data_IF_367483590304
#
_entry.id   IF_367483590304
#
_cell.length_a   1.000
_cell.length_b   1.000
_cell.length_c   1.000
_cell.angle_alpha   90.00
_cell.angle_beta   90.00
_cell.angle_gamma   90.00
#
_symmetry.space_group_name_H-M   'P 1'
#
loop_
_entity.id
_entity.type
_entity.pdbx_description
1 polymer ?
#
# COMPACT_ATOMS: atom_id res chain seq x y z
N UNK A 1 2.42 -1.36 -16.63
CA UNK A 1 0.70 -1.45 -15.94
C UNK A 1 0.96 -2.28 -14.69
N UNK A 2 1.42 -2.47 -13.29
CA UNK A 2 0.86 -2.94 -12.57
C UNK A 2 -0.41 -3.98 -12.57
N UNK A 3 -0.38 -4.96 -11.64
CA UNK A 3 -1.78 -5.08 -11.84
C UNK A 3 -2.58 -4.80 -10.61
N UNK A 4 -3.63 -4.47 -10.20
CA UNK A 4 -4.38 -4.63 -8.86
C UNK A 4 -4.08 -5.21 -7.54
N UNK A 5 -4.60 -5.01 -6.97
CA UNK A 5 -4.31 -5.42 -5.71
C UNK A 5 -6.00 -6.76 -5.55
N UNK A 6 -5.50 -8.07 -5.11
CA UNK A 6 -7.13 -8.45 -5.02
C UNK A 6 -7.96 -8.24 -3.69
N UNK A 7 -7.28 -7.83 -3.24
CA UNK A 7 -9.06 -7.22 -1.99
C UNK A 7 -9.21 -6.06 -2.83
N UNK A 8 -8.74 -5.45 -4.58
CA UNK A 8 -9.80 -4.44 -4.75
C UNK A 8 -10.09 -5.13 -5.74
N UNK A 9 -10.34 -6.48 -6.28
CA UNK A 9 -10.51 -7.40 -7.41
C UNK A 9 -11.79 -8.34 -6.84
N UNK A 10 -12.93 -7.86 -7.88
CA UNK A 10 -14.27 -8.69 -7.15
C UNK A 10 -14.14 -9.96 -7.25
N UNK A 11 -14.00 -11.16 -5.97
CA UNK A 11 -13.99 -12.59 -5.92
C UNK A 11 -14.20 -13.40 -7.17
N UNK A 12 -15.22 -13.04 -7.94
CA UNK A 12 -15.66 -13.61 -9.19
C UNK A 12 -14.79 -13.50 -10.40
N UNK A 13 -13.77 -12.32 -10.27
CA UNK A 13 -12.86 -12.34 -11.66
C UNK A 13 -11.43 -12.90 -10.47
N UNK A 14 -11.21 -13.19 -9.55
CA UNK A 14 -10.09 -14.43 -9.34
C UNK A 14 -10.05 -15.25 -10.05
N UNK A 15 -8.38 -16.18 -10.09
CA UNK A 15 -8.03 -17.09 -10.37
C UNK A 15 -8.59 -18.29 -10.28
N UNK A 16 -8.98 -19.46 -10.35
CA UNK A 16 -9.46 -20.76 -10.19
C UNK A 16 -8.90 -21.42 -9.57
N UNK A 17 -7.35 -21.69 -10.20
CA UNK A 17 -6.66 -22.32 -9.71
C UNK A 17 -5.70 -22.69 -8.33
N UNK A 18 -5.47 -23.91 -7.86
CA UNK A 18 -5.40 -23.58 -6.21
C UNK A 18 -4.52 -22.73 -5.83
N UNK A 19 -2.99 -23.07 -6.95
CA UNK A 19 -1.89 -22.63 -6.58
C UNK A 19 -1.82 -20.86 -6.27
N UNK A 20 -2.26 -20.51 -7.86
CA UNK A 20 -2.46 -18.89 -7.83
C UNK A 20 -3.54 -18.32 -6.03
N UNK A 21 -4.60 -18.98 -5.84
CA UNK A 21 -5.04 -18.93 -4.63
C UNK A 21 -4.47 -19.22 -3.09
N UNK A 22 -3.68 -20.16 -3.40
CA UNK A 22 -2.45 -20.01 -1.96
C UNK A 22 -1.32 -18.94 -1.75
N UNK A 23 -1.17 -18.80 -3.73
CA UNK A 23 0.02 -16.79 -3.40
C UNK A 23 -0.71 -16.25 -3.06
N UNK A 24 -1.90 -15.55 -2.97
CA UNK A 24 -2.32 -14.91 -3.12
C UNK A 24 -3.02 -14.51 -1.35
N UNK A 25 -3.02 -15.55 -0.88
CA UNK A 25 -3.34 -16.11 0.20
C UNK A 25 -2.03 -15.80 1.27
N UNK A 26 -1.07 -16.01 0.94
CA UNK A 26 0.39 -16.41 1.51
C UNK A 26 0.74 -14.91 2.07
N UNK A 27 -0.06 -13.68 1.57
CA UNK A 27 0.77 -12.90 1.58
C UNK A 27 -0.86 -11.70 2.11
N UNK A 28 -1.32 -12.23 2.75
CA UNK A 28 -2.60 -11.48 2.79
C UNK A 28 -3.24 -11.67 4.24
N UNK A 29 -3.26 -10.10 4.58
CA UNK A 29 -3.35 -9.44 6.30
C UNK A 29 -4.79 -9.01 6.02
N UNK A 30 -5.73 -9.24 7.34
CA UNK A 30 -6.94 -8.35 7.29
C UNK A 30 -6.48 -7.01 8.25
N UNK A 31 -7.24 -5.94 7.76
CA UNK A 31 -8.19 -5.61 7.12
C UNK A 31 -7.90 -5.35 5.09
N UNK A 32 -6.94 -5.15 5.19
CA UNK A 32 -6.13 -4.36 3.86
C UNK A 32 -5.70 -6.02 2.97
N UNK A 33 -6.10 -6.86 3.00
CA UNK A 33 -5.24 -8.15 2.12
C UNK A 33 -4.52 -8.40 1.48
N UNK A 34 -4.16 -8.15 0.01
CA UNK A 34 -2.96 -8.23 -0.47
C UNK A 34 -2.36 -6.66 -0.82
N UNK A 35 -2.62 -5.81 0.10
CA UNK A 35 -2.02 -4.58 -0.27
C UNK A 35 -0.96 -4.02 0.39
N UNK A 36 0.33 -4.62 0.52
CA UNK A 36 1.57 -4.81 0.67
C UNK A 36 2.34 -4.04 -0.20
N UNK A 37 3.30 -3.23 0.76
CA UNK A 37 4.41 -2.50 -0.16
C UNK A 37 5.48 -2.65 0.14
N UNK A 38 6.57 -2.87 -1.17
CA UNK A 38 8.20 -3.60 -0.74
C UNK A 38 8.48 -2.35 -1.58
N UNK A 39 9.61 -1.69 -0.39
CA UNK A 39 10.36 -0.31 -0.91
C UNK A 39 11.77 -0.61 -1.24
N UNK A 40 12.97 -0.46 -2.40
CA UNK A 40 14.04 -0.99 -2.52
C UNK A 40 15.00 0.34 -2.38
N UNK A 41 16.40 0.81 -1.63
CA UNK A 41 16.47 1.86 -1.94
C UNK A 41 17.84 1.34 -2.27
N UNK A 42 18.45 2.47 -2.97
CA UNK A 42 19.68 1.42 -4.06
C UNK A 42 20.69 2.95 -3.70
N UNK A 43 21.80 2.97 -2.84
CA UNK A 43 22.58 4.05 -2.50
C UNK A 43 24.27 3.55 -1.99
N UNK A 44 25.15 4.62 -2.03
CA UNK A 44 26.27 4.77 -1.16
C UNK A 44 26.13 5.75 0.35
N UNK A 45 26.50 5.19 1.13
CA UNK A 45 26.42 5.28 2.40
C UNK A 45 25.48 5.76 2.89
N UNK A 46 24.13 4.70 2.67
CA UNK A 46 22.92 4.77 3.30
C UNK A 46 23.01 4.70 5.35
N UNK A 47 22.39 5.47 5.59
CA UNK A 47 21.71 5.23 7.03
C UNK A 47 20.94 4.21 7.01
N UNK A 48 20.92 2.77 7.12
CA UNK A 48 19.48 1.72 6.96
C UNK A 48 19.12 2.18 8.38
N UNK A 49 19.58 2.42 9.55
CA UNK A 49 18.71 2.82 11.06
C UNK A 49 17.53 4.07 10.65
N UNK A 50 18.52 4.76 10.06
CA UNK A 50 17.84 6.19 9.82
C UNK A 50 16.75 6.11 8.99
N UNK A 51 16.82 5.31 7.82
CA UNK A 51 15.51 4.90 6.88
C UNK A 51 14.55 4.30 7.65
N UNK A 52 14.95 3.37 8.45
CA UNK A 52 14.02 2.61 8.67
C UNK A 52 13.36 3.25 10.14
N UNK A 53 14.25 4.19 10.44
CA UNK A 53 13.24 5.22 11.82
C UNK A 53 12.44 6.00 10.99
N UNK A 54 12.64 6.38 9.87
CA UNK A 54 11.75 7.56 9.70
C UNK A 54 10.47 6.89 8.46
N UNK A 55 10.44 5.82 8.01
CA UNK A 55 9.25 4.94 7.57
C UNK A 55 8.44 4.54 8.68
N UNK A 56 8.95 4.09 9.81
CA UNK A 56 8.25 3.64 11.46
C UNK A 56 7.54 5.08 11.74
N UNK A 57 8.14 6.56 11.66
CA UNK A 57 7.38 7.23 11.67
C UNK A 57 6.23 7.42 11.06
N UNK A 58 6.26 7.19 9.62
CA UNK A 58 5.26 7.36 8.79
C UNK A 58 3.82 6.10 8.96
N UNK A 59 3.93 5.24 9.89
CA UNK A 59 2.68 4.15 9.98
C UNK A 59 1.83 4.91 11.37
N UNK A 60 0.62 4.95 10.34
CA UNK A 60 -0.45 5.11 11.01
C UNK A 60 -0.90 4.31 11.90
N UNK A 61 -1.51 5.20 13.53
CA UNK A 61 -2.06 4.26 14.35
C UNK A 61 -3.44 4.09 13.91
N UNK A 62 -3.74 3.16 15.10
CA UNK A 62 -5.23 2.48 14.52
C UNK A 62 -6.55 3.56 14.29
N UNK A 63 -6.35 4.84 15.18
CA UNK A 63 -7.25 6.00 15.35
C UNK A 63 -6.63 6.35 14.15
N UNK A 64 -6.14 6.83 13.62
CA UNK A 64 -5.98 7.57 12.08
C UNK A 64 -6.57 6.28 10.97
N UNK A 65 -5.71 5.21 11.37
CA UNK A 65 -7.03 3.98 10.40
C UNK A 65 -8.36 3.94 10.10
N UNK A 66 -8.85 4.58 11.57
CA UNK A 66 -10.25 4.41 11.74
C UNK A 66 -11.18 5.88 11.09
N UNK A 67 -10.19 6.67 10.51
CA UNK A 67 -10.67 8.18 10.43
C UNK A 67 -11.65 8.15 8.89
N UNK A 68 -10.58 6.38 8.11
CA UNK A 68 -11.08 6.84 7.17
C UNK A 68 -10.89 7.81 5.38
N UNK A 69 -11.24 6.66 4.39
CA UNK A 69 -11.06 7.56 3.23
C UNK A 69 -11.37 8.64 3.09
N UNK A 70 -12.72 9.11 3.09
CA UNK A 70 -13.15 10.62 3.31
C UNK A 70 -12.71 11.93 4.13
N UNK A 71 -11.97 11.09 5.39
CA UNK A 71 -11.43 12.19 6.36
C UNK A 71 -10.17 12.31 5.61
N UNK A 72 -9.27 11.41 5.31
CA UNK A 72 -7.77 11.54 4.38
C UNK A 72 -8.22 12.11 3.18
N UNK A 73 -8.87 12.34 2.53
CA UNK A 73 -9.35 12.95 1.23
C UNK A 73 -9.39 14.98 1.37
N UNK A 74 -9.73 15.17 2.61
CA UNK A 74 -9.56 16.58 3.32
C UNK A 74 -7.94 17.26 3.77
N UNK A 75 -7.12 15.97 3.70
CA UNK A 75 -5.51 16.49 3.65
C UNK A 75 -5.34 17.65 3.16
N UNK A 76 -4.11 18.36 3.28
CA UNK A 76 -3.02 18.96 1.85
C UNK A 76 -2.45 18.11 1.11
N UNK A 77 -3.03 18.45 0.17
CA UNK A 77 -2.27 17.46 -0.77
C UNK A 77 -0.60 18.20 -0.98
N UNK A 78 0.45 17.78 -0.48
CA UNK A 78 1.63 18.11 -0.41
C UNK A 78 2.34 18.13 -1.72
N UNK A 79 1.84 17.42 -2.76
CA UNK A 79 1.98 17.34 -4.46
C UNK A 79 2.01 18.21 -5.48
N UNK A 80 2.72 18.72 -6.67
CA UNK A 80 2.39 19.61 -7.51
C UNK A 80 1.20 19.28 -7.89
N UNK A 81 -0.16 20.42 -8.45
CA UNK A 81 -0.38 20.20 -9.14
C UNK A 81 -0.34 19.20 -10.75
N UNK A 82 0.96 19.85 -11.16
CA UNK A 82 1.21 19.30 -12.14
C UNK A 82 1.79 17.74 -12.42
N UNK A 83 1.67 17.13 -11.26
CA UNK A 83 1.73 15.78 -10.75
C UNK A 83 0.57 14.80 -10.82
N UNK A 84 -0.67 15.92 -10.87
CA UNK A 84 -2.00 15.04 -10.85
C UNK A 84 -2.50 14.25 -12.23
N UNK A 85 -2.15 13.08 -12.35
CA UNK A 85 -3.16 12.36 -13.70
C UNK A 85 -4.02 12.87 -14.30
N UNK A 86 -4.27 13.15 -14.94
CA UNK A 86 -5.45 13.80 -16.00
C UNK A 86 -6.73 12.21 -15.66
N UNK A 87 -7.61 12.77 -15.33
CA UNK A 87 -8.79 11.97 -14.69
C UNK A 87 -8.99 11.36 -16.23
#
# INVERSE_FOLDING_TARGET
FAGMFWKAVPESDWPQDEEALESIKENWEEPFGDMRQELVFIGQGLDKDQVIKALDQCLLSDDDVLLGRDHWARFPDPFPEEWKEAV
#
